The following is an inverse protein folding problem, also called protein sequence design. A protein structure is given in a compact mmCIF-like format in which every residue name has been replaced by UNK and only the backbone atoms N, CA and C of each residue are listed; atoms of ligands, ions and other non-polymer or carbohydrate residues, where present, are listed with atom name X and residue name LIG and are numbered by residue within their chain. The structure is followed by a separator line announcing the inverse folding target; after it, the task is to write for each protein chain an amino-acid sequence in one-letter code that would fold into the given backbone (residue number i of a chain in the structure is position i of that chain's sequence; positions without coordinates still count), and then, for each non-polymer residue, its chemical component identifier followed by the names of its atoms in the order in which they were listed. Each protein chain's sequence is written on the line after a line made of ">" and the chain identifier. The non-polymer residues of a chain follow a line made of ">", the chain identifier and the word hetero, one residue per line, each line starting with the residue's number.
data_IF_007935620324
#
_entry.id   IF_007935620324
#
_cell.length_a   1.000
_cell.length_b   1.000
_cell.length_c   1.000
_cell.angle_alpha   90.00
_cell.angle_beta   90.00
_cell.angle_gamma   90.00
#
_symmetry.space_group_name_H-M   'P 1'
#
loop_
_entity.id
_entity.type
_entity.pdbx_description
1 polymer ?
#
# COMPACT_ATOMS: atom_id res chain seq x y z
N UNK A 1 15.56 -24.29 -3.80
CA UNK A 1 15.00 -23.70 -4.44
C UNK A 1 13.67 -22.71 -3.80
N UNK A 2 14.08 -21.75 -3.67
CA UNK A 2 13.19 -20.89 -3.09
C UNK A 2 12.11 -20.86 -3.59
N UNK A 3 10.45 -21.09 -3.24
CA UNK A 3 9.35 -21.08 -3.80
C UNK A 3 9.33 -19.57 -4.44
N UNK A 4 9.66 -18.96 -5.39
CA UNK A 4 8.79 -17.41 -5.64
C UNK A 4 7.63 -17.17 -5.24
N UNK A 5 7.46 -16.57 -4.34
CA UNK A 5 5.81 -16.58 -3.28
C UNK A 5 4.88 -15.51 -4.60
N UNK A 6 4.29 -15.75 -5.11
CA UNK A 6 3.19 -14.83 -6.12
C UNK A 6 2.69 -13.71 -5.08
N UNK A 7 3.25 -12.50 -5.32
CA UNK A 7 2.85 -11.51 -5.01
C UNK A 7 1.43 -11.46 -5.06
N UNK A 8 1.13 -10.65 -3.79
CA UNK A 8 -0.58 -10.33 -3.59
C UNK A 8 -0.28 -8.85 -4.55
N UNK A 9 -1.83 -8.73 -5.66
CA UNK A 9 -2.20 -7.13 -6.23
C UNK A 9 -3.04 -6.37 -5.57
N UNK A 10 -3.14 -5.29 -5.51
CA UNK A 10 -4.20 -4.21 -4.72
C UNK A 10 -5.08 -4.12 -6.29
N UNK A 11 -6.65 -3.63 -5.47
CA UNK A 11 -7.12 -3.60 -6.75
C UNK A 11 -7.20 -2.22 -7.61
N UNK A 12 -5.94 -1.33 -7.50
CA UNK A 12 -5.62 -0.47 -8.48
C UNK A 12 -4.23 -0.87 -9.28
N UNK A 13 -4.12 -1.87 -8.68
CA UNK A 13 -2.35 -2.96 -9.69
C UNK A 13 -2.19 -2.84 -11.02
N UNK A 14 -3.98 -2.48 -11.73
CA UNK A 14 -3.48 -2.37 -13.61
C UNK A 14 -3.68 -1.09 -13.83
N UNK A 15 -3.97 0.28 -12.75
CA UNK A 15 -3.95 1.75 -12.58
C UNK A 15 -2.50 2.37 -12.73
N UNK A 16 -1.87 1.58 -11.94
CA UNK A 16 -0.33 1.72 -11.39
C UNK A 16 0.67 1.74 -12.67
N UNK A 17 0.19 0.23 -13.23
CA UNK A 17 0.93 -0.38 -14.45
C UNK A 17 1.07 1.05 -15.49
N UNK A 18 -0.38 1.04 -15.92
CA UNK A 18 -1.04 1.92 -17.24
C UNK A 18 -0.30 3.69 -16.69
N UNK A 19 0.11 4.15 -15.48
CA UNK A 19 0.73 4.96 -15.01
C UNK A 19 2.11 5.28 -15.26
N UNK A 20 2.83 4.30 -15.33
CA UNK A 20 4.14 4.17 -15.76
C UNK A 20 4.86 4.26 -14.13
N UNK A 21 4.00 3.13 -13.19
CA UNK A 21 4.55 3.20 -11.96
C UNK A 21 5.84 2.15 -12.04
N UNK A 22 6.75 2.10 -11.62
CA UNK A 22 7.92 1.49 -10.76
C UNK A 22 7.41 0.17 -9.95
N UNK A 23 6.88 -0.63 -10.02
CA UNK A 23 6.54 -1.44 -9.40
C UNK A 23 7.37 -2.43 -8.50
N UNK A 24 7.08 -3.09 -7.29
CA UNK A 24 8.55 -3.94 -6.63
C UNK A 24 7.62 -4.27 -5.30
N UNK A 25 8.14 -5.66 -4.84
CA UNK A 25 7.69 -6.60 -3.80
C UNK A 25 8.14 -5.41 -2.52
N UNK A 26 6.72 -5.71 -2.24
CA UNK A 26 6.62 -4.53 -0.36
C UNK A 26 5.55 -5.16 0.14
N UNK A 27 6.04 -5.75 1.33
CA UNK A 27 4.71 -6.38 2.25
C UNK A 27 4.08 -7.36 1.95
N UNK A 28 4.66 -8.08 0.89
CA UNK A 28 3.91 -9.63 0.24
C UNK A 28 2.91 -8.99 -0.76
N UNK A 29 2.92 -7.50 -1.16
CA UNK A 29 2.22 -7.20 -2.34
C UNK A 29 3.29 -6.53 -3.54
N UNK A 30 2.62 -5.89 -5.15
CA UNK A 30 2.82 -5.70 -5.93
C UNK A 30 2.84 -4.15 -5.51
N UNK A 31 3.54 -3.24 -5.63
CA UNK A 31 3.23 -1.95 -5.26
C UNK A 31 3.95 -1.17 -5.28
N UNK A 32 3.43 0.38 -5.96
CA UNK A 32 4.23 1.28 -6.99
C UNK A 32 4.93 1.95 -6.01
N UNK A 33 6.64 1.95 -5.79
CA UNK A 33 7.45 2.48 -5.48
C UNK A 33 7.39 4.06 -5.75
N UNK A 34 7.31 4.89 -6.96
CA UNK A 34 7.31 5.82 -7.34
C UNK A 34 6.82 6.01 -8.80
N UNK A 35 6.38 7.23 -9.58
CA UNK A 35 5.97 7.13 -10.98
C UNK A 35 6.91 8.41 -11.52
N UNK A 36 6.73 9.35 -11.17
CA UNK A 36 7.74 10.37 -11.78
C UNK A 36 8.82 10.62 -10.76
N UNK A 37 8.95 10.13 -9.98
CA UNK A 37 10.26 10.22 -8.81
C UNK A 37 10.18 10.48 -7.36
N UNK A 38 10.66 10.33 -6.83
CA UNK A 38 10.35 10.28 -5.17
C UNK A 38 10.15 11.77 -4.85
N UNK A 39 11.10 12.57 -5.07
CA UNK A 39 11.27 13.84 -4.54
C UNK A 39 10.04 15.12 -5.20
N UNK A 40 9.86 14.81 -6.69
CA UNK A 40 8.47 15.42 -7.13
C UNK A 40 7.34 14.82 -6.55
N UNK A 41 7.55 14.09 -6.45
CA UNK A 41 6.12 13.09 -5.72
C UNK A 41 6.17 13.67 -3.93
N UNK A 42 6.87 14.17 -3.45
CA UNK A 42 7.41 14.41 -2.09
C UNK A 42 6.72 16.14 -1.81
N UNK A 43 7.27 16.88 -3.03
CA UNK A 43 6.85 18.44 -3.23
C UNK A 43 5.49 17.97 -4.04
N UNK A 44 4.58 17.59 -4.82
CA UNK A 44 3.36 17.68 -4.99
C UNK A 44 2.81 17.31 -3.67
N UNK A 45 2.64 16.57 -2.79
CA UNK A 45 2.46 16.68 -1.45
C UNK A 45 2.68 17.49 -0.54
N UNK A 46 3.89 17.69 -0.34
CA UNK A 46 4.27 19.62 0.22
C UNK A 46 3.51 20.72 -0.16
N UNK A 47 3.37 20.68 -1.50
CA UNK A 47 3.09 21.94 -1.83
C UNK A 47 1.87 22.05 -2.94
N UNK A 48 0.83 20.83 -2.64
CA UNK A 48 -0.62 20.93 -3.09
C UNK A 48 -1.27 19.65 -2.73
N UNK A 49 -1.36 18.44 -3.52
CA UNK A 49 -2.10 16.98 -3.36
C UNK A 49 -1.48 16.19 -3.65
N UNK A 50 -1.31 14.99 -3.29
CA UNK A 50 -1.32 14.08 -3.24
C UNK A 50 -2.09 12.43 -2.93
N UNK A 51 -1.70 11.52 -3.94
CA UNK A 51 -2.67 10.84 -3.89
C UNK A 51 -1.59 8.76 -3.36
N UNK A 52 -2.64 8.42 -2.71
CA UNK A 52 -1.67 7.16 -2.43
C UNK A 52 -2.47 6.10 -2.40
N UNK A 53 -1.71 4.74 -2.96
CA UNK A 53 -2.99 3.33 -2.74
C UNK A 53 -2.26 3.06 -1.73
N UNK A 54 -2.73 3.04 -0.62
CA UNK A 54 -2.61 2.09 0.67
C UNK A 54 -3.26 0.77 0.92
N UNK A 55 -4.31 0.49 -0.30
CA UNK A 55 -4.92 -0.87 -0.31
C UNK A 55 -4.25 -2.36 0.52
N UNK A 56 -3.15 -1.30 0.46
CA UNK A 56 -1.72 -3.51 1.12
C UNK A 56 -2.10 -3.48 2.82
N UNK A 57 -2.66 -2.00 3.15
CA UNK A 57 -2.77 -2.43 5.01
C UNK A 57 -4.00 -2.86 5.08
N UNK A 58 -3.88 -3.79 6.52
CA UNK A 58 -4.87 -4.82 6.82
C UNK A 58 -5.95 -3.47 7.55
N UNK A 59 -7.06 -3.84 7.05
CA UNK A 59 -8.05 -3.35 8.38
C UNK A 59 -8.93 -4.51 8.84
N UNK A 60 -9.12 -4.27 10.34
CA UNK A 60 -9.45 -5.28 11.34
C UNK A 60 -10.49 -4.49 12.07
N UNK A 61 -11.95 -5.20 12.33
CA UNK A 61 -12.82 -4.82 13.24
C UNK A 61 -12.79 -5.73 14.53
N UNK A 62 -13.05 -5.13 15.19
CA UNK A 62 -12.56 -5.48 17.05
C UNK A 62 -14.29 -5.15 17.57
N UNK A 63 -14.89 -5.93 17.61
CA UNK A 63 -16.25 -5.53 18.54
C UNK A 63 -16.59 -6.54 19.48
N UNK A 64 -17.29 -6.30 20.97
CA UNK A 64 -17.92 -7.19 21.83
C UNK A 64 -17.62 -6.37 23.11
N UNK A 65 -18.22 -6.55 24.11
CA UNK A 65 -18.36 -6.24 25.65
C UNK A 65 -17.07 -5.83 25.69
N UNK A 66 -16.19 -6.67 25.87
CA UNK A 66 -14.59 -6.92 26.30
C UNK A 66 -14.20 -6.62 25.01
N UNK A 67 -13.83 -5.67 23.90
CA UNK A 67 -13.11 -5.53 23.15
C UNK A 67 -11.81 -4.46 23.83
N UNK A 68 -12.35 -3.11 24.12
CA UNK A 68 -11.58 -2.53 25.02
C UNK A 68 -10.56 -2.89 25.65
N UNK A 69 -10.85 -4.02 26.53
CA UNK A 69 -10.18 -4.68 27.27
C UNK A 69 -9.35 -5.50 26.63
N UNK A 70 -9.52 -6.05 25.70
CA UNK A 70 -8.80 -7.09 24.43
C UNK A 70 -7.70 -5.89 24.03
N UNK A 71 -8.04 -4.83 23.75
CA UNK A 71 -7.08 -4.31 22.56
C UNK A 71 -5.94 -3.59 23.50
N UNK A 72 -5.99 -3.57 24.68
CA UNK A 72 -5.48 -2.94 25.81
C UNK A 72 -4.45 -3.79 26.94
N UNK A 73 -4.58 -4.97 26.56
CA UNK A 73 -3.88 -6.21 27.11
C UNK A 73 -2.63 -6.62 26.69
#
# INVERSE_FOLDING_TARGET
>A
MEAQESLQLTALNAVHDALGAKMVPFAGYRMPVQYEGVSVEHHAVRNGVGVFDVSHMGEFYVEGPDALAFLQS
#
